data_IF_976654721276
#
_entry.id   IF_976654721276
#
_cell.length_a   1.000
_cell.length_b   1.000
_cell.length_c   1.000
_cell.angle_alpha   90.00
_cell.angle_beta   90.00
_cell.angle_gamma   90.00
#
_symmetry.space_group_name_H-M   'P 1'
#
loop_
_entity.id
_entity.type
_entity.pdbx_description
1 polymer ?
#
# COMPACT_ATOMS: atom_id res chain seq x y z
N UNK A 1 -24.83 -26.97 0.72
CA UNK A 1 -23.95 -26.18 1.58
C UNK A 1 -24.62 -27.32 3.03
N UNK A 2 -25.02 -26.50 3.65
CA UNK A 2 -25.44 -26.94 5.49
C UNK A 2 -26.23 -28.56 4.79
N UNK A 3 -27.70 -28.69 4.26
CA UNK A 3 -27.48 -29.75 3.77
C UNK A 3 -26.93 -31.15 3.39
N UNK A 4 -25.81 -30.24 2.44
CA UNK A 4 -24.85 -31.49 1.99
C UNK A 4 -24.14 -32.04 2.83
N UNK A 5 -23.07 -30.97 3.53
CA UNK A 5 -22.45 -31.08 4.64
C UNK A 5 -23.09 -32.46 5.84
N UNK A 6 -24.55 -32.08 6.01
CA UNK A 6 -24.68 -32.91 6.70
C UNK A 6 -25.37 -34.29 6.50
N UNK A 7 -24.89 -34.47 5.25
CA UNK A 7 -25.15 -36.09 4.33
C UNK A 7 -24.02 -36.62 4.12
N UNK A 8 -22.30 -35.65 4.05
CA UNK A 8 -21.19 -36.24 3.54
C UNK A 8 -20.61 -36.52 5.22
N UNK A 9 -21.12 -36.82 6.08
CA UNK A 9 -20.44 -36.68 7.66
C UNK A 9 -19.11 -35.63 7.60
N UNK A 10 -19.27 -34.55 7.27
CA UNK A 10 -17.78 -33.06 7.13
C UNK A 10 -18.33 -32.32 8.33
N UNK A 11 -17.33 -31.84 8.57
CA UNK A 11 -17.56 -30.46 9.44
C UNK A 11 -18.10 -29.36 8.33
N UNK A 12 -18.91 -28.77 8.92
CA UNK A 12 -19.03 -27.59 8.56
C UNK A 12 -19.21 -26.25 9.49
N UNK A 13 -19.20 -25.16 8.95
CA UNK A 13 -18.94 -23.42 9.67
C UNK A 13 -19.60 -22.41 8.07
N UNK A 14 -20.83 -22.07 8.65
CA UNK A 14 -22.04 -21.56 7.71
C UNK A 14 -22.58 -20.26 8.51
N UNK A 15 -22.47 -19.08 8.21
CA UNK A 15 -23.57 -17.97 8.44
C UNK A 15 -24.93 -17.75 7.57
N UNK A 16 -25.45 -17.38 8.72
CA UNK A 16 -27.12 -17.42 7.80
C UNK A 16 -27.96 -16.41 8.92
N UNK A 17 -28.98 -16.45 8.77
CA UNK A 17 -29.94 -15.29 9.38
C UNK A 17 -31.08 -16.49 9.76
N UNK A 18 -31.13 -16.09 11.24
CA UNK A 18 -32.25 -16.99 11.84
C UNK A 18 -33.03 -16.25 12.64
N UNK A 19 -34.52 -16.40 12.20
CA UNK A 19 -35.42 -15.75 12.79
C UNK A 19 -35.19 -16.06 14.11
N UNK A 20 -35.73 -15.34 15.38
CA UNK A 20 -36.18 -15.38 16.96
C UNK A 20 -37.46 -15.57 17.31
N UNK A 21 -37.21 -16.21 18.52
CA UNK A 21 -39.12 -16.04 18.69
C UNK A 21 -39.28 -15.37 18.87
N UNK A 22 -39.25 -13.66 19.07
CA UNK A 22 -39.45 -12.41 19.18
C UNK A 22 -39.50 -11.70 17.22
N UNK A 23 -39.66 -12.25 16.69
CA UNK A 23 -39.54 -12.29 14.95
C UNK A 23 -38.62 -11.25 14.34
N UNK A 24 -37.36 -11.00 15.90
CA UNK A 24 -36.39 -10.69 14.90
C UNK A 24 -35.39 -11.55 14.03
N UNK A 25 -34.53 -10.97 12.99
CA UNK A 25 -33.87 -11.74 12.28
C UNK A 25 -32.11 -11.41 12.62
N UNK A 26 -31.41 -12.82 13.09
CA UNK A 26 -30.33 -12.27 13.77
C UNK A 26 -29.28 -13.12 12.63
N UNK A 27 -27.68 -12.80 12.55
CA UNK A 27 -27.21 -13.10 12.02
C UNK A 27 -26.33 -14.47 12.97
N UNK A 28 -26.21 -15.14 12.39
CA UNK A 28 -25.69 -16.86 13.13
C UNK A 28 -24.69 -17.28 12.36
N UNK A 29 -23.29 -17.85 13.22
CA UNK A 29 -22.03 -18.44 12.38
C UNK A 29 -22.65 -19.94 13.06
N UNK A 30 -22.72 -20.82 12.20
CA UNK A 30 -23.24 -22.22 13.05
C UNK A 30 -22.19 -23.21 12.54
N UNK A 31 -21.19 -23.78 13.21
CA UNK A 31 -20.19 -24.60 13.25
C UNK A 31 -20.71 -25.89 13.83
N UNK A 32 -20.31 -27.20 13.15
CA UNK A 32 -20.60 -28.34 13.59
C UNK A 32 -19.64 -29.30 13.11
N UNK A 33 -19.04 -30.68 14.07
CA UNK A 33 -18.22 -31.84 13.58
C UNK A 33 -19.23 -32.67 13.88
N UNK A 34 -18.49 -33.88 13.12
CA UNK A 34 -19.37 -35.33 13.50
C UNK A 34 -18.75 -35.80 14.33
N UNK A 35 -19.62 -36.28 15.43
CA UNK A 35 -18.56 -37.65 15.96
C UNK A 35 -19.08 -38.55 15.84
N UNK A 36 -18.12 -39.79 16.67
CA UNK A 36 -18.72 -40.72 17.11
C UNK A 36 -18.43 -41.42 18.03
N UNK A 37 -19.43 -42.74 18.13
CA UNK A 37 -19.61 -43.12 19.69
C UNK A 37 -17.49 -44.09 20.21
N UNK A 38 -18.29 -44.67 20.96
CA UNK A 38 -16.81 -45.92 21.15
C UNK A 38 -16.35 -46.61 20.48
N UNK A 39 -17.54 -47.09 19.40
CA UNK A 39 -17.28 -48.48 18.61
C UNK A 39 -17.19 -48.15 17.24
N UNK A 40 -17.37 -46.78 17.01
CA UNK A 40 -16.61 -45.92 15.40
C UNK A 40 -17.85 -46.00 15.21
N UNK A 41 -19.31 -45.73 15.67
CA UNK A 41 -20.70 -45.15 14.50
C UNK A 41 -20.37 -43.80 14.42
N UNK A 42 -21.25 -43.63 13.68
CA UNK A 42 -21.64 -42.18 13.84
C UNK A 42 -22.47 -41.82 14.39
N UNK A 43 -22.56 -40.55 15.72
CA UNK A 43 -23.53 -40.71 16.41
C UNK A 43 -24.16 -38.83 16.72
N UNK A 44 -23.39 -38.12 15.64
CA UNK A 44 -24.23 -36.92 15.03
C UNK A 44 -23.55 -36.19 15.25
N UNK A 45 -23.83 -34.81 15.12
CA UNK A 45 -23.01 -33.63 15.54
C UNK A 45 -23.01 -32.86 16.35
N UNK A 46 -21.74 -32.59 16.72
CA UNK A 46 -21.49 -31.36 18.04
C UNK A 46 -21.07 -30.27 17.59
N UNK A 47 -21.60 -29.21 17.94
CA UNK A 47 -21.59 -28.08 17.28
C UNK A 47 -22.11 -26.45 18.19
N UNK A 48 -21.71 -25.37 17.74
CA UNK A 48 -22.25 -24.43 18.66
C UNK A 48 -22.87 -23.30 17.20
N UNK A 49 -24.17 -22.33 17.84
CA UNK A 49 -24.76 -21.58 17.27
C UNK A 49 -24.05 -20.19 17.90
N UNK A 50 -23.06 -19.12 17.28
CA UNK A 50 -22.87 -17.79 18.00
C UNK A 50 -23.71 -16.81 17.10
N UNK A 51 -24.54 -15.93 17.87
CA UNK A 51 -24.90 -14.47 17.38
C UNK A 51 -23.79 -13.77 16.78
N UNK A 52 -23.90 -13.01 15.75
CA UNK A 52 -22.52 -12.68 14.90
C UNK A 52 -22.82 -11.30 14.69
N UNK A 53 -24.21 -10.73 15.01
CA UNK A 53 -25.15 -9.91 14.40
C UNK A 53 -24.73 -8.56 15.04
N UNK A 54 -24.36 -8.54 15.92
CA UNK A 54 -23.06 -6.85 16.70
C UNK A 54 -21.74 -7.07 15.62
N UNK A 55 -21.14 -7.90 15.15
CA UNK A 55 -19.93 -7.98 14.26
C UNK A 55 -20.30 -7.78 13.21
N UNK A 56 -21.33 -8.20 12.51
CA UNK A 56 -21.89 -7.79 11.26
C UNK A 56 -21.60 -6.30 10.92
N UNK A 57 -22.62 -5.75 12.15
CA UNK A 57 -23.15 -4.25 12.26
C UNK A 57 -21.97 -3.63 12.26
N UNK A 58 -20.68 -4.27 13.04
CA UNK A 58 -19.81 -3.26 13.10
C UNK A 58 -18.61 -3.34 11.77
N UNK A 59 -18.86 -4.68 10.45
CA UNK A 59 -17.96 -4.65 10.01
C UNK A 59 -18.78 -4.08 8.75
N UNK A 60 -19.93 -3.73 8.59
CA UNK A 60 -21.29 -2.95 7.82
C UNK A 60 -20.97 -1.57 8.22
N UNK A 61 -20.85 -1.27 9.55
CA UNK A 61 -20.80 0.25 9.66
C UNK A 61 -19.34 1.46 9.22
N UNK A 62 -18.48 0.09 9.87
CA UNK A 62 -17.10 0.07 9.21
C UNK A 62 -16.26 0.62 7.44
N UNK A 63 -17.31 -0.59 7.15
CA UNK A 63 -17.28 -0.58 5.25
C UNK A 63 -18.17 0.71 4.92
N UNK A 64 -19.13 0.83 5.21
CA UNK A 64 -20.11 2.34 4.96
C UNK A 64 -19.22 3.49 5.56
N UNK A 65 -18.51 3.80 6.35
CA UNK A 65 -17.52 4.93 6.84
C UNK A 65 -17.05 5.10 5.15
N UNK A 66 -16.00 3.92 5.47
CA UNK A 66 -14.72 3.94 4.71
C UNK A 66 -15.08 4.38 3.31
N UNK A 67 -16.33 3.85 2.82
CA UNK A 67 -16.91 4.05 1.43
C UNK A 67 -17.38 5.85 1.61
N UNK A 68 -17.84 6.34 2.67
CA UNK A 68 -18.38 7.67 2.81
C UNK A 68 -17.15 8.91 2.93
N UNK A 69 -16.08 8.20 3.26
CA UNK A 69 -14.64 8.72 3.55
C UNK A 69 -13.95 8.82 1.98
N UNK A 70 -14.09 7.91 1.23
CA UNK A 70 -13.89 7.84 0.12
C UNK A 70 -14.20 8.45 -0.94
N UNK A 71 -15.65 8.68 -0.85
CA UNK A 71 -16.79 9.60 -1.97
C UNK A 71 -16.12 11.26 -1.56
N UNK A 72 -16.33 10.96 -0.03
CA UNK A 72 -15.89 12.90 0.37
C UNK A 72 -14.36 13.27 -0.27
N UNK A 73 -13.36 12.41 0.02
CA UNK A 73 -12.16 12.34 -0.80
C UNK A 73 -11.98 12.51 -2.06
N UNK A 74 -12.81 12.02 -2.74
CA UNK A 74 -12.39 11.67 -4.36
C UNK A 74 -13.24 13.14 -5.04
N UNK A 75 -14.52 14.06 -4.41
CA UNK A 75 -15.36 14.46 -4.78
C UNK A 75 -13.86 15.97 -4.13
N UNK A 76 -13.84 16.17 -2.92
CA UNK A 76 -12.72 17.25 -3.27
C UNK A 76 -11.38 17.22 -3.76
N UNK A 77 -10.88 16.45 -3.85
CA UNK A 77 -9.97 16.45 -4.86
C UNK A 77 -10.13 16.29 -6.00
N UNK A 78 -11.17 16.10 -7.17
CA UNK A 78 -11.83 16.24 -7.95
C UNK A 78 -12.17 17.72 -7.97
N UNK A 79 -13.04 18.36 -6.86
CA UNK A 79 -12.87 20.13 -6.72
C UNK A 79 -12.52 20.76 -6.94
N UNK A 80 -11.44 20.58 -6.22
CA UNK A 80 -9.97 21.41 -5.57
C UNK A 80 -9.05 21.04 -7.16
N UNK A 81 -9.50 20.41 -8.26
CA UNK A 81 -8.26 20.36 -9.36
C UNK A 81 -8.73 21.57 -10.78
N UNK A 82 -10.10 21.64 -10.78
CA UNK A 82 -10.20 22.76 -11.65
C UNK A 82 -9.45 23.69 -11.51
N UNK A 83 -9.97 24.20 -10.12
CA UNK A 83 -9.28 25.99 -9.66
C UNK A 83 -7.67 26.29 -9.78
N UNK A 84 -7.25 24.76 -9.30
CA UNK A 84 -5.59 24.66 -9.35
C UNK A 84 -4.97 24.57 -10.79
N UNK A 85 -5.85 24.13 -12.10
CA UNK A 85 -5.63 24.07 -13.09
C UNK A 85 -5.72 25.04 -13.67
N UNK A 86 -6.86 26.39 -13.18
CA UNK A 86 -7.04 27.81 -13.65
C UNK A 86 -5.53 28.04 -13.42
N UNK A 87 -5.12 28.38 -12.37
CA UNK A 87 -4.55 29.07 -11.64
C UNK A 87 -3.36 28.73 -12.11
N UNK A 88 -2.36 27.79 -12.76
CA UNK A 88 -1.70 27.24 -13.26
C UNK A 88 -1.69 27.58 -14.72
N UNK A 89 -2.70 28.24 -15.40
CA UNK A 89 -2.72 28.44 -16.33
C UNK A 89 -2.77 30.48 -16.42
N UNK A 90 -3.20 30.88 -15.49
CA UNK A 90 -3.35 32.10 -15.64
C UNK A 90 -1.63 32.59 -14.89
N UNK A 91 -0.70 32.14 -14.16
CA UNK A 91 0.38 32.11 -13.65
C UNK A 91 1.19 32.19 -15.06
N UNK A 92 1.25 30.93 -15.90
CA UNK A 92 2.08 30.68 -16.81
C UNK A 92 1.33 31.82 -17.87
N UNK A 93 0.40 32.39 -18.18
CA UNK A 93 -0.01 33.06 -19.40
C UNK A 93 0.65 34.77 -18.21
N UNK A 94 0.77 35.07 -17.19
CA UNK A 94 1.71 36.40 -16.87
C UNK A 94 3.09 35.71 -17.08
N UNK A 95 3.37 34.84 -17.13
CA UNK A 95 5.23 34.60 -17.41
C UNK A 95 5.31 34.80 -18.90
N UNK A 96 4.41 34.39 -20.01
CA UNK A 96 4.32 34.23 -21.01
C UNK A 96 4.39 36.28 -21.78
N UNK A 97 3.83 36.43 -21.07
CA UNK A 97 2.77 38.54 -21.32
C UNK A 97 3.87 39.00 -20.76
N UNK A 98 4.12 39.39 -19.39
CA UNK A 98 4.77 39.93 -19.12
C UNK A 98 6.42 39.31 -18.44
N UNK A 99 6.79 38.28 -18.62
CA UNK A 99 7.93 37.89 -17.94
C UNK A 99 9.65 38.50 -18.04
N UNK A 100 9.23 39.28 -19.48
CA UNK A 100 10.56 39.81 -19.91
C UNK A 100 10.64 40.94 -18.93
N UNK A 101 9.11 41.27 -18.67
CA UNK A 101 9.56 42.89 -17.50
C UNK A 101 9.18 42.85 -16.61
N UNK A 102 9.29 41.66 -16.07
CA UNK A 102 9.22 41.72 -14.65
C UNK A 102 10.75 41.63 -14.04
N UNK A 103 11.04 41.86 -13.03
CA UNK A 103 12.03 42.27 -11.96
C UNK A 103 12.41 41.14 -11.23
N UNK A 104 13.76 40.73 -10.73
CA UNK A 104 13.94 39.41 -10.29
C UNK A 104 12.98 38.73 -9.04
N UNK A 105 12.36 39.65 -7.75
CA UNK A 105 11.67 39.78 -6.86
C UNK A 105 10.17 38.98 -7.76
N UNK A 106 9.45 39.36 -9.06
CA UNK A 106 8.35 38.92 -9.42
C UNK A 106 8.57 37.95 -9.74
N UNK A 107 9.70 37.73 -11.18
CA UNK A 107 9.61 36.10 -11.36
C UNK A 107 9.79 35.09 -10.27
N UNK A 108 10.56 35.26 -9.33
CA UNK A 108 10.88 34.47 -8.22
C UNK A 108 9.47 34.21 -7.40
N UNK A 109 8.50 35.25 -7.21
CA UNK A 109 6.92 34.76 -6.49
C UNK A 109 5.99 34.07 -7.83
N UNK A 110 5.98 34.29 -9.09
CA UNK A 110 5.33 33.83 -10.01
C UNK A 110 5.93 31.85 -10.13
N UNK A 111 7.26 31.77 -9.86
CA UNK A 111 8.30 30.29 -9.95
C UNK A 111 7.87 29.54 -8.24
N UNK A 112 7.55 30.84 -7.82
CA UNK A 112 7.15 29.61 -6.11
C UNK A 112 5.48 29.64 -6.04
N UNK A 113 4.96 30.48 -7.06
CA UNK A 113 3.23 29.82 -7.46
C UNK A 113 3.30 28.61 -8.11
N UNK A 114 4.56 28.58 -9.32
CA UNK A 114 4.29 27.47 -10.17
C UNK A 114 4.51 26.24 -9.18
N UNK A 115 6.02 26.63 -8.48
CA UNK A 115 6.27 25.05 -7.55
C UNK A 115 5.00 24.41 -6.35
N UNK A 116 4.28 25.82 -6.14
CA UNK A 116 3.16 25.71 -5.22
C UNK A 116 2.00 24.67 -5.81
N UNK A 117 1.57 24.99 -7.18
CA UNK A 117 0.85 24.12 -7.58
C UNK A 117 1.08 22.91 -8.01
N UNK A 118 1.96 23.07 -8.55
CA UNK A 118 2.47 21.76 -9.08
C UNK A 118 2.30 20.66 -7.47
N UNK A 119 2.99 20.93 -6.44
CA UNK A 119 2.59 20.35 -5.49
C UNK A 119 1.94 20.28 -4.87
N UNK A 120 0.61 20.91 -5.14
CA UNK A 120 -0.85 20.35 -5.11
C UNK A 120 -1.42 19.72 -5.65
N UNK A 121 -1.10 19.99 -7.19
CA UNK A 121 -1.55 18.62 -7.89
C UNK A 121 -1.37 17.38 -7.72
N UNK A 122 0.42 17.36 -6.99
CA UNK A 122 1.10 15.66 -7.22
C UNK A 122 0.24 15.73 -5.45
N UNK A 123 0.15 16.65 -4.34
CA UNK A 123 -0.96 15.58 -3.19
C UNK A 123 -1.71 15.46 -3.49
N UNK A 124 -2.90 16.03 -4.50
CA UNK A 124 -4.36 15.72 -4.77
C UNK A 124 -4.42 14.21 -5.52
N UNK A 125 -3.31 14.40 -6.57
CA UNK A 125 -2.99 12.66 -7.10
C UNK A 125 -2.95 12.02 -6.33
N UNK A 126 -1.56 12.00 -5.08
CA UNK A 126 -1.44 10.85 -3.95
C UNK A 126 -2.60 10.25 -3.28
N UNK A 127 -3.54 12.09 -2.50
CA UNK A 127 -4.18 11.19 -2.05
C UNK A 127 -5.58 10.64 -2.56
N UNK A 128 -5.92 10.97 -4.01
CA UNK A 128 -6.40 9.96 -4.77
C UNK A 128 -6.46 8.43 -5.02
N UNK A 129 -4.98 7.95 -4.96
CA UNK A 129 -4.59 7.22 -5.26
C UNK A 129 -4.57 6.06 -3.79
N UNK A 130 -3.74 6.86 -2.61
CA UNK A 130 -4.24 6.47 -1.04
C UNK A 130 -5.77 6.39 -1.03
N UNK A 131 -6.54 6.86 -1.30
CA UNK A 131 -8.10 6.37 -1.32
C UNK A 131 -8.61 5.04 -2.55
N UNK A 132 -7.54 5.13 -3.01
CA UNK A 132 -8.30 3.37 -3.95
C UNK A 132 -7.31 2.15 -3.67
N UNK A 133 -5.98 2.86 -2.75
CA UNK A 133 -5.63 1.00 -2.69
C UNK A 133 -6.75 -0.08 -1.59
N UNK A 134 -6.49 -1.40 -2.10
CA UNK A 134 -7.39 -1.99 -1.46
C UNK A 134 -8.68 -2.20 -1.17
N UNK A 135 -9.13 -1.19 -2.43
CA UNK A 135 -10.37 -1.28 -2.90
C UNK A 135 -11.20 -1.18 -4.05
N UNK A 136 -10.17 -1.40 -5.11
CA UNK A 136 -10.56 -1.30 -6.83
C UNK A 136 -9.50 -3.28 -6.79
N UNK A 137 -10.39 -3.67 -7.71
CA UNK A 137 -10.02 -5.17 -7.74
C UNK A 137 -8.74 -5.00 -8.50
N UNK A 138 -7.74 -5.38 -8.07
CA UNK A 138 -6.30 -5.30 -9.31
C UNK A 138 -6.36 -6.72 -9.70
N UNK A 139 -5.54 -6.61 -10.85
CA UNK A 139 -5.18 -8.01 -11.97
C UNK A 139 -3.82 -8.01 -11.38
N UNK A 140 -4.08 -9.42 -10.48
CA UNK A 140 -2.74 -10.40 -9.81
C UNK A 140 -2.09 -10.53 -11.18
N UNK A 141 -1.02 -10.68 -11.36
CA UNK A 141 -0.18 -11.67 -11.72
C UNK A 141 1.15 -11.95 -11.61
N UNK A 142 2.15 -13.29 -12.52
CA UNK A 142 3.45 -13.14 -12.15
C UNK A 142 4.08 -11.95 -12.27
N UNK A 143 4.59 -11.38 -11.53
CA UNK A 143 5.16 -10.36 -11.70
C UNK A 143 7.31 -10.52 -11.94
N UNK A 144 8.10 -10.51 -12.61
CA UNK A 144 9.58 -10.24 -12.59
C UNK A 144 9.54 -9.10 -11.89
N UNK A 145 10.39 -9.00 -10.52
CA UNK A 145 10.58 -8.39 -9.70
C UNK A 145 12.06 -7.18 -10.87
N UNK A 146 12.60 -8.17 -11.05
CA UNK A 146 13.63 -7.09 -11.96
C UNK A 146 13.15 -6.72 -13.55
N UNK A 147 12.23 -6.91 -14.35
CA UNK A 147 11.25 -5.96 -15.41
C UNK A 147 10.75 -4.65 -14.70
N UNK A 148 10.31 -4.54 -13.65
CA UNK A 148 10.06 -3.71 -12.79
C UNK A 148 10.90 -2.47 -12.47
N UNK A 149 12.25 -3.36 -11.91
CA UNK A 149 13.33 -2.54 -10.97
C UNK A 149 13.86 -1.67 -12.71
N UNK A 150 14.16 -2.93 -13.16
CA UNK A 150 14.73 -1.81 -14.76
C UNK A 150 13.56 -0.95 -15.50
N UNK A 151 12.61 -0.87 -15.33
CA UNK A 151 11.36 0.05 -15.94
C UNK A 151 11.42 1.43 -15.13
N UNK A 152 11.64 1.06 -13.77
CA UNK A 152 11.60 2.31 -12.34
C UNK A 152 12.98 3.10 -12.97
N UNK A 153 13.72 2.46 -12.84
CA UNK A 153 15.13 3.48 -13.29
C UNK A 153 15.10 4.03 -14.28
N UNK A 154 14.62 3.18 -15.55
CA UNK A 154 14.54 4.04 -16.67
C UNK A 154 13.60 5.35 -17.04
N UNK A 155 12.65 4.91 -16.47
CA UNK A 155 11.72 6.37 -15.75
C UNK A 155 12.49 7.43 -14.97
N UNK A 156 13.07 6.48 -14.11
CA UNK A 156 14.20 8.06 -13.14
C UNK A 156 15.47 8.14 -13.89
N UNK A 157 15.75 7.78 -15.04
CA UNK A 157 16.91 8.39 -15.70
C UNK A 157 17.32 9.52 -15.61
N UNK A 158 16.95 10.33 -16.03
CA UNK A 158 17.30 12.02 -15.88
C UNK A 158 17.44 12.22 -14.61
N UNK A 159 16.68 12.13 -13.63
CA UNK A 159 17.06 12.28 -12.13
C UNK A 159 18.10 11.61 -11.67
N UNK A 160 18.07 10.35 -11.91
CA UNK A 160 19.55 9.71 -11.75
C UNK A 160 21.38 10.15 -12.01
N UNK A 161 20.79 10.54 -13.14
CA UNK A 161 21.73 11.36 -14.55
C UNK A 161 22.11 12.27 -13.35
N UNK A 162 21.23 13.77 -13.61
CA UNK A 162 21.36 14.95 -12.92
C UNK A 162 22.11 14.62 -11.34
N UNK A 163 21.56 14.13 -10.82
CA UNK A 163 22.34 13.70 -9.45
C UNK A 163 23.48 13.17 -9.57
N UNK A 164 24.07 12.54 -10.41
CA UNK A 164 25.04 11.53 -10.73
C UNK A 164 25.27 10.30 -9.65
N UNK A 165 24.33 9.63 -9.62
CA UNK A 165 23.42 8.66 -8.37
C UNK A 165 24.26 7.24 -9.00
N UNK A 166 25.08 6.86 -7.76
CA UNK A 166 25.39 5.45 -8.34
C UNK A 166 24.52 4.41 -8.13
N UNK A 167 24.17 3.36 -9.17
CA UNK A 167 23.25 2.45 -8.84
C UNK A 167 23.50 1.26 -8.79
N UNK A 168 22.73 0.22 -8.09
CA UNK A 168 23.70 -1.58 -7.92
C UNK A 168 21.87 -2.13 -7.55
N UNK A 169 21.69 -2.54 -8.64
CA UNK A 169 20.80 -3.72 -8.37
C UNK A 169 21.12 -5.51 -8.39
N UNK A 170 20.29 -6.40 -7.67
CA UNK A 170 20.44 -7.51 -7.52
C UNK A 170 20.23 -7.58 -9.37
N UNK A 171 21.32 -8.90 -9.65
CA UNK A 171 20.87 -9.74 -11.07
C UNK A 171 19.94 -10.34 -10.85
N UNK A 172 19.51 -11.17 -10.25
CA UNK A 172 18.49 -12.19 -9.79
C UNK A 172 17.09 -11.57 -8.62
N UNK A 173 16.23 -10.68 -9.01
CA UNK A 173 15.25 -9.96 -8.05
C UNK A 173 14.36 -11.09 -8.56
N UNK A 174 13.08 -11.98 -7.73
CA UNK A 174 12.93 -12.75 -7.93
C UNK A 174 11.23 -12.64 -8.83
N UNK A 175 10.34 -13.76 -9.00
CA UNK A 175 8.47 -13.18 -8.96
C UNK A 175 8.19 -13.47 -8.10
N UNK A 176 6.92 -12.39 -8.27
CA UNK A 176 5.93 -12.45 -7.00
C UNK A 176 4.93 -12.65 -7.73
N UNK A 177 3.74 -13.10 -7.01
CA UNK A 177 2.39 -13.17 -7.46
C UNK A 177 1.30 -11.77 -6.93
N UNK A 178 1.36 -10.67 -8.14
CA UNK A 178 0.66 -9.70 -7.36
C UNK A 178 0.46 -8.52 -8.60
N UNK A 179 0.01 -6.94 -8.07
CA UNK A 179 -0.14 -5.88 -9.39
C UNK A 179 0.98 -5.68 -9.52
N UNK A 180 1.49 -5.62 -10.91
CA UNK A 180 2.65 -5.08 -11.31
C UNK A 180 2.46 -3.54 -11.24
N UNK A 181 1.52 -3.01 -11.26
CA UNK A 181 1.35 -1.27 -11.34
C UNK A 181 1.72 -1.04 -9.21
N UNK A 182 1.27 -1.99 -8.45
CA UNK A 182 1.72 -0.97 -7.32
C UNK A 182 2.75 -1.38 -6.51
N UNK A 183 3.18 -2.39 -7.40
CA UNK A 183 5.15 -2.80 -7.01
C UNK A 183 5.88 -1.97 -7.94
N UNK A 184 5.89 -1.61 -9.01
CA UNK A 184 6.43 0.14 -10.07
C UNK A 184 6.14 0.91 -9.07
N UNK A 185 5.46 1.29 -8.33
CA UNK A 185 4.80 2.64 -7.39
C UNK A 185 5.65 2.27 -5.93
N UNK A 186 5.68 1.03 -5.47
CA UNK A 186 6.62 1.30 -3.95
C UNK A 186 7.92 0.93 -4.50
N UNK A 187 8.75 0.58 -5.95
CA UNK A 187 9.87 0.97 -6.70
C UNK A 187 10.18 2.37 -6.13
N UNK A 188 9.54 2.78 -7.17
CA UNK A 188 9.23 4.41 -7.76
C UNK A 188 9.55 5.15 -6.21
N UNK A 189 8.89 4.78 -5.66
CA UNK A 189 8.75 5.75 -4.19
C UNK A 189 9.84 5.92 -3.65
N UNK A 190 10.01 4.32 -3.53
CA UNK A 190 11.97 4.13 -2.69
C UNK A 190 12.79 4.50 -3.63
N UNK A 191 12.94 4.58 -4.91
CA UNK A 191 13.78 4.73 -5.52
C UNK A 191 14.07 6.62 -5.54
N UNK A 192 13.25 7.01 -5.61
CA UNK A 192 12.79 8.66 -5.98
C UNK A 192 13.43 8.89 -4.88
N UNK A 193 13.36 8.35 -3.61
CA UNK A 193 13.73 8.98 -2.38
C UNK A 193 15.11 8.74 -2.11
N UNK A 194 15.76 7.71 -2.09
CA UNK A 194 17.01 7.89 -2.19
C UNK A 194 17.72 8.56 -2.96
N UNK A 195 17.48 9.43 -4.31
CA UNK A 195 18.13 10.47 -4.58
C UNK A 195 17.86 11.28 -4.18
N UNK A 196 16.54 12.21 -3.92
CA UNK A 196 15.87 13.23 -2.83
C UNK A 196 16.40 13.56 -1.92
N UNK A 197 16.43 12.43 -0.88
CA UNK A 197 17.40 12.55 0.74
C UNK A 197 18.67 12.37 0.67
N UNK A 198 19.72 11.88 -0.62
CA UNK A 198 20.61 12.34 -0.62
C UNK A 198 21.25 13.43 0.05
N UNK A 199 23.11 13.27 0.51
CA UNK A 199 23.77 14.42 1.50
C UNK A 199 24.58 15.24 0.21
N UNK A 200 24.15 16.56 0.45
CA UNK A 200 24.94 17.80 -0.08
C UNK A 200 26.29 17.67 -0.51
N UNK A 201 26.88 17.83 -1.85
CA UNK A 201 28.07 17.39 -2.11
C UNK A 201 28.74 15.99 -2.47
N UNK A 202 27.40 15.07 -2.15
CA UNK A 202 28.19 13.85 -2.06
C UNK A 202 26.45 12.52 -3.21
N UNK A 203 27.89 12.38 -3.83
CA UNK A 203 27.03 11.05 -4.82
C UNK A 203 26.16 10.44 -4.75
N UNK A 204 24.74 10.31 -4.66
CA UNK A 204 23.97 9.03 -4.36
C UNK A 204 24.58 7.92 -4.83
N UNK A 205 24.24 7.12 -3.64
CA UNK A 205 24.43 5.21 -3.88
C UNK A 205 23.09 4.90 -3.33
N UNK A 206 22.53 4.51 -4.28
CA UNK A 206 21.57 3.40 -4.37
C UNK A 206 21.58 1.88 -4.45
N UNK A 207 21.45 1.09 -2.61
CA UNK A 207 21.56 -0.29 -4.01
C UNK A 207 20.20 -0.65 -3.83
N UNK A 208 19.83 -1.82 -4.34
CA UNK A 208 18.26 -2.52 -4.46
C UNK A 208 18.79 -4.13 -4.03
N UNK A 209 18.14 -4.39 -3.48
CA UNK A 209 18.17 -5.85 -3.30
C UNK A 209 16.93 -6.72 -2.37
N UNK A 210 17.45 -8.24 -2.23
CA UNK A 210 16.35 -8.65 -1.68
C UNK A 210 16.93 -9.83 -0.54
N UNK A 211 16.22 -10.54 -0.16
CA UNK A 211 16.48 -11.22 1.03
C UNK A 211 15.15 -12.28 1.28
N UNK A 212 15.55 -13.97 0.94
CA UNK A 212 14.36 -14.66 1.09
C UNK A 212 13.91 -15.09 2.98
N UNK A 213 12.46 -14.75 2.72
CA UNK A 213 12.17 -15.18 4.33
C UNK A 213 11.68 -16.27 4.07
N UNK A 214 11.04 -17.18 5.27
CA UNK A 214 10.12 -17.81 5.46
C UNK A 214 8.43 -17.25 4.78
N UNK A 215 8.59 -18.13 3.56
CA UNK A 215 7.11 -17.51 3.37
C UNK A 215 6.93 -16.31 2.33
N UNK A 216 8.01 -15.82 1.99
CA UNK A 216 8.01 -14.08 1.54
C UNK A 216 9.46 -13.59 1.61
N UNK A 217 9.59 -12.93 0.58
CA UNK A 217 10.38 -12.02 0.20
C UNK A 217 10.47 -10.54 0.73
N UNK A 218 11.91 -10.07 1.42
CA UNK A 218 12.25 -9.43 1.63
C UNK A 218 13.16 -8.67 0.31
N UNK A 219 12.22 -7.22 -0.07
CA UNK A 219 12.79 -6.51 -0.55
C UNK A 219 13.62 -5.06 0.36
N UNK A 220 14.76 -4.42 -0.66
CA UNK A 220 15.35 -3.47 0.24
C UNK A 220 15.90 -2.23 -0.94
N UNK A 221 15.55 -1.23 -0.47
CA UNK A 221 16.20 -0.09 -1.40
C UNK A 221 17.13 0.94 -0.06
N UNK A 222 18.75 0.86 -0.27
CA UNK A 222 19.45 1.11 0.40
C UNK A 222 20.05 2.61 0.08
N UNK A 223 20.14 3.58 0.64
CA UNK A 223 20.67 4.79 0.48
C UNK A 223 22.21 5.50 0.93
N UNK A 224 22.59 5.93 0.75
CA UNK A 224 23.50 7.02 1.57
C UNK A 224 23.44 8.58 1.41
N UNK A 225 21.93 8.41 2.18
CA UNK A 225 21.86 9.82 2.18
C UNK A 225 21.75 10.58 3.73
N UNK A 226 21.22 11.58 4.08
CA UNK A 226 21.08 12.36 5.35
C UNK A 226 20.39 11.23 6.71
N UNK A 227 20.03 10.20 6.53
CA UNK A 227 19.40 9.26 7.40
C UNK A 227 18.39 9.76 7.76
N UNK A 228 17.85 8.86 9.27
CA UNK A 228 16.52 9.06 10.05
C UNK A 228 17.00 8.45 11.32
N UNK A 229 16.49 9.99 12.17
CA UNK A 229 16.72 9.39 13.68
C UNK A 229 15.69 8.38 14.08
N UNK A 230 16.08 7.51 15.02
CA UNK A 230 15.20 6.67 16.17
C UNK A 230 14.21 7.22 15.94
N UNK A 231 13.62 8.09 16.61
CA UNK A 231 12.51 8.99 17.37
C UNK A 231 11.08 8.81 15.96
N UNK A 232 12.21 9.26 14.85
CA UNK A 232 10.98 9.26 13.90
C UNK A 232 10.88 8.59 12.48
N UNK A 233 11.28 7.58 13.10
CA UNK A 233 11.59 6.02 11.99
C UNK A 233 10.31 5.47 11.71
N UNK A 234 9.33 5.74 12.67
CA UNK A 234 7.80 5.38 12.62
C UNK A 234 6.87 6.52 11.76
N UNK A 235 7.13 7.74 12.48
CA UNK A 235 6.75 8.71 11.41
C UNK A 235 6.93 8.82 10.03
N UNK A 236 7.91 8.32 9.23
CA UNK A 236 8.08 8.59 8.34
C UNK A 236 7.28 7.95 7.30
N UNK A 237 6.21 7.13 7.70
CA UNK A 237 5.32 6.24 7.19
C UNK A 237 3.94 7.04 7.40
N UNK A 238 3.63 7.51 8.08
CA UNK A 238 2.91 8.63 8.26
C UNK A 238 2.52 9.79 7.35
N UNK A 239 0.97 10.10 7.09
CA UNK A 239 0.17 10.88 5.86
C UNK A 239 1.44 12.24 5.92
N UNK A 240 1.61 13.05 5.13
CA UNK A 240 2.04 14.43 5.31
C UNK A 240 2.96 14.81 5.91
N UNK A 241 3.74 13.43 6.27
CA UNK A 241 5.03 13.44 6.88
C UNK A 241 6.36 14.24 6.33
N UNK A 242 7.04 15.26 6.96
CA UNK A 242 8.47 15.36 6.03
C UNK A 242 9.52 15.86 7.34
N UNK A 243 10.71 15.23 6.75
CA UNK A 243 11.55 15.41 8.16
C UNK A 243 12.46 16.73 7.63
N UNK A 244 11.94 18.25 8.54
CA UNK A 244 12.79 19.32 8.52
C UNK A 244 13.79 19.90 7.71
N UNK A 245 14.12 19.28 6.36
CA UNK A 245 14.59 20.31 5.53
C UNK A 245 13.42 20.42 4.13
N UNK A 246 13.25 21.37 4.72
CA UNK A 246 11.89 22.96 4.26
C UNK A 246 12.20 22.39 2.28
N UNK A 247 13.48 22.54 1.91
CA UNK A 247 13.47 22.79 0.42
C UNK A 247 13.69 21.24 -0.35
N UNK A 248 13.25 19.76 -0.03
CA UNK A 248 12.80 18.88 -0.92
C UNK A 248 11.74 18.25 -1.17
N UNK A 249 11.58 18.55 -3.00
CA UNK A 249 10.62 18.33 -3.46
C UNK A 249 10.21 17.18 -2.72
N UNK A 250 8.53 17.42 -2.53
CA UNK A 250 7.65 15.96 -2.31
C UNK A 250 5.92 16.27 -1.42
N UNK A 251 5.62 15.28 -1.46
CA UNK A 251 4.31 15.01 -1.21
C UNK A 251 4.29 14.81 0.21
N UNK A 252 4.93 14.22 1.06
CA UNK A 252 5.16 13.27 2.12
C UNK A 252 3.95 12.13 2.28
N UNK A 253 3.53 11.77 1.51
CA UNK A 253 2.19 10.90 1.06
C UNK A 253 3.41 9.68 0.42
N UNK A 254 3.98 9.57 -0.72
CA UNK A 254 4.86 8.80 -1.48
C UNK A 254 5.16 7.46 -0.13
N UNK A 255 5.48 7.66 0.94
CA UNK A 255 5.78 6.34 2.30
C UNK A 255 4.96 5.46 3.12
N UNK A 256 3.79 6.59 2.62
CA UNK A 256 1.97 5.74 3.36
C UNK A 256 1.61 5.19 2.17
N UNK A 257 1.52 5.44 1.32
CA UNK A 257 1.03 4.69 0.21
C UNK A 257 1.75 3.68 -0.26
N UNK A 258 3.24 3.71 -0.29
CA UNK A 258 3.89 1.99 -0.46
C UNK A 258 3.67 1.15 0.98
N UNK A 259 3.76 2.05 2.20
CA UNK A 259 3.07 1.02 3.26
C UNK A 259 1.61 0.54 3.44
N UNK A 260 0.62 0.90 2.46
CA UNK A 260 -0.64 0.71 2.43
C UNK A 260 -0.58 -0.46 1.50
N UNK A 261 0.39 -0.24 0.83
CA UNK A 261 0.87 -1.15 -0.83
C UNK A 261 0.74 -2.52 -0.11
N UNK A 262 2.10 -2.75 0.73
CA UNK A 262 2.54 -3.60 1.14
C UNK A 262 1.59 -4.12 2.18
N UNK A 263 0.90 -3.29 3.41
CA UNK A 263 0.08 -3.51 3.98
C UNK A 263 -1.53 -4.81 3.73
N UNK A 264 -2.01 -4.31 2.36
CA UNK A 264 -2.89 -5.02 1.98
C UNK A 264 -2.74 -6.25 1.11
N UNK A 265 -1.15 -6.25 0.57
CA UNK A 265 -0.89 -7.87 0.09
C UNK A 265 -0.05 -8.62 1.61
N UNK A 266 -0.61 -8.09 2.44
CA UNK A 266 -0.06 -8.89 3.49
C UNK A 266 1.37 -8.53 4.16
N UNK A 267 2.04 -8.01 3.97
CA UNK A 267 3.49 -7.36 3.60
C UNK A 267 3.32 -6.94 5.23
N UNK A 268 4.75 -6.47 5.26
CA UNK A 268 5.43 -5.61 6.50
C UNK A 268 6.68 -4.79 5.67
N UNK A 269 6.51 -3.51 6.19
CA UNK A 269 7.21 -2.30 5.85
C UNK A 269 8.22 -2.09 6.84
N UNK A 270 9.62 -1.32 6.89
CA UNK A 270 10.35 -0.83 7.57
C UNK A 270 11.90 0.30 7.29
N UNK A 271 12.35 0.48 8.13
CA UNK A 271 13.64 1.41 7.73
C UNK A 271 14.59 1.02 8.60
N UNK A 272 15.93 0.59 8.09
CA UNK A 272 17.16 0.54 9.08
C UNK A 272 17.94 2.03 8.45
N UNK A 273 18.12 3.09 9.61
CA UNK A 273 18.91 4.51 9.51
C UNK A 273 19.61 4.77 10.55
N UNK A 274 20.64 5.36 10.17
CA UNK A 274 21.59 5.70 11.14
C UNK A 274 21.23 7.81 10.08
N UNK A 275 21.60 8.37 11.16
CA UNK A 275 21.27 9.58 10.87
C UNK A 275 22.93 10.17 10.27
N UNK A 276 22.86 10.69 8.90
CA UNK A 276 24.55 10.81 8.63
C UNK A 276 25.07 10.36 8.05
N UNK A 277 24.42 8.45 7.81
CA UNK A 277 24.82 7.58 7.01
C UNK A 277 23.80 7.15 6.16
N UNK A 278 22.59 7.25 5.85
CA UNK A 278 22.09 6.82 5.07
C UNK A 278 20.80 5.76 5.72
N UNK A 279 19.82 5.36 5.10
CA UNK A 279 18.70 4.83 4.98
C UNK A 279 18.66 3.36 4.17
N UNK A 280 17.92 2.02 5.10
CA UNK A 280 17.65 1.37 4.07
C UNK A 280 15.93 0.71 4.49
N UNK A 281 15.41 1.62 3.29
CA UNK A 281 13.86 1.32 3.33
C UNK A 281 13.67 -0.03 2.85
N UNK A 282 12.41 -1.01 3.75
CA UNK A 282 12.50 -2.06 3.43
C UNK A 282 11.26 -3.09 3.66
N UNK A 283 10.52 -3.92 2.07
CA UNK A 283 8.86 -4.22 2.23
C UNK A 283 9.26 -5.67 2.34
N UNK A 284 8.15 -6.47 2.93
CA UNK A 284 7.71 -7.79 2.73
C UNK A 284 6.93 -7.99 1.99
N UNK A 285 6.90 -9.35 0.78
CA UNK A 285 5.92 -9.27 -0.49
C UNK A 285 5.59 -11.17 0.28
N UNK A 286 4.59 -11.35 -0.01
CA UNK A 286 4.89 -13.19 0.12
C UNK A 286 4.85 -13.86 -0.91
N UNK A 287 5.56 -14.92 -0.42
CA UNK A 287 5.74 -15.31 -1.76
C UNK A 287 4.58 -16.19 -2.88
N UNK A 288 4.55 -16.71 -3.74
CA UNK A 288 3.71 -17.27 -4.32
C UNK A 288 3.17 -19.11 -3.71
N UNK A 289 4.02 -19.58 -2.76
CA UNK A 289 3.96 -21.02 -2.22
C UNK A 289 3.09 -20.09 -1.04
N UNK A 290 3.55 -19.47 -0.26
CA UNK A 290 2.52 -19.25 0.67
C UNK A 290 1.51 -18.58 0.10
N UNK A 291 1.33 -17.72 -0.51
CA UNK A 291 0.03 -17.39 -1.37
C UNK A 291 -1.20 -18.49 -1.74
N UNK A 292 -0.24 -19.29 -2.57
CA UNK A 292 -1.05 -20.70 -2.89
C UNK A 292 -1.95 -21.64 -1.33
N UNK A 293 -0.94 -21.96 -0.14
CA UNK A 293 -1.28 -22.49 0.81
C UNK A 293 -2.13 -21.33 1.49
N UNK A 294 -2.48 -20.14 1.71
CA UNK A 294 -3.11 -19.19 2.48
C UNK A 294 -4.94 -19.72 1.01
N UNK A 295 -4.33 -19.48 0.14
CA UNK A 295 -5.81 -20.00 -0.69
C UNK A 295 -6.06 -21.23 -0.71
N UNK A 296 -5.15 -22.38 -0.48
CA UNK A 296 -6.11 -23.82 -0.05
C UNK A 296 -6.69 -23.86 1.08
N UNK A 297 -6.08 -23.13 2.11
CA UNK A 297 -6.52 -22.94 3.85
C UNK A 297 -7.98 -22.03 3.84
N UNK A 298 -7.80 -20.95 2.48
CA UNK A 298 -9.61 -20.41 2.35
C UNK A 298 -10.16 -21.46 1.69
N UNK A 299 -9.82 -21.98 0.86
CA UNK A 299 -11.25 -23.36 0.31
C UNK A 299 -10.77 -24.46 1.09
N UNK A 300 -10.29 -24.71 1.83
CA UNK A 300 -10.06 -26.12 2.41
C UNK A 300 -11.08 -25.91 3.77
N UNK A 301 -11.90 -26.50 4.53
CA UNK A 301 -13.33 -26.26 5.65
C UNK A 301 -12.04 -26.76 6.66
N UNK A 302 -11.52 -26.04 7.53
CA UNK A 302 -11.08 -25.99 7.85
C UNK A 302 -11.20 -27.68 9.20
N UNK A 303 -9.89 -28.15 8.73
CA UNK A 303 -9.58 -29.53 8.94
C UNK A 303 -8.43 -29.22 10.28
N UNK A 304 -8.99 -29.72 11.51
CA UNK A 304 -8.41 -29.99 12.77
C UNK A 304 -7.64 -31.19 13.48
N UNK A 305 -6.91 -31.14 13.58
CA UNK A 305 -6.22 -32.63 13.97
C UNK A 305 -6.80 -33.13 15.08
N UNK A 306 -6.57 -34.32 15.15
CA UNK A 306 -7.20 -35.43 15.95
C UNK A 306 -6.66 -35.65 17.82
#
# INVERSE_FOLDING_TARGET
AYREAFHVREPFNTEFRLRRHDGQYRWVINCGRPFTDPDGQFAGYIGACYDITERRQMEEALEQKNRELESFVYTVSHDLRAPLVSMAGFARLLEEEAGSVMDADNREYLQRIHKNVDSMSDLLTDLLELSRIGRVEEHLEDVPVSEIVTKVLEEHAVLLTEAGAEVKAADNLPTVHGSRTRLSQVFSNLISNAVKFSREGVAPCVEIGWEPLEGAYRFFVKDNGIGIRDKDREKVFTIFSRLKKKDVAGTGIGLAIMKRVVEECGGQVGVDSVEGEGSTFWFTFPSRQAQAIEEERELEPAVTPA
#
